data_IF_000107141355
#
_entry.id   IF_000107141355
#
_cell.length_a   1.000
_cell.length_b   1.000
_cell.length_c   1.000
_cell.angle_alpha   90.00
_cell.angle_beta   90.00
_cell.angle_gamma   90.00
#
_symmetry.space_group_name_H-M   'P 1'
#
loop_
_entity.id
_entity.type
_entity.pdbx_description
1 polymer ?
#
# COMPACT_ATOMS: atom_id res chain seq x y z
N UNK A 1 19.77 7.90 16.90
CA UNK A 1 18.82 8.99 16.52
C UNK A 1 18.02 8.12 15.16
N UNK A 2 16.86 7.52 15.39
CA UNK A 2 16.30 6.55 14.56
C UNK A 2 15.14 6.80 13.99
N UNK A 3 15.05 7.14 12.02
CA UNK A 3 13.76 7.51 11.62
C UNK A 3 12.90 5.66 11.45
N UNK A 4 11.25 6.21 11.51
CA UNK A 4 10.42 5.06 11.44
C UNK A 4 9.29 5.83 10.66
N UNK A 5 8.57 4.89 10.14
CA UNK A 5 7.30 5.56 9.67
C UNK A 5 6.20 5.30 10.54
N UNK A 6 5.37 6.64 11.43
CA UNK A 6 4.53 6.43 11.77
C UNK A 6 3.05 6.88 11.40
N UNK A 7 2.05 6.14 11.58
CA UNK A 7 0.18 6.49 11.40
C UNK A 7 0.43 7.27 12.93
N UNK A 8 0.06 8.79 12.04
CA UNK A 8 -1.01 9.44 13.54
C UNK A 8 -2.11 9.22 13.65
N UNK A 9 -2.88 8.23 13.23
CA UNK A 9 -4.33 7.59 13.30
C UNK A 9 -4.80 7.27 14.78
N UNK A 10 -5.62 7.36 15.97
CA UNK A 10 -5.45 6.85 17.32
C UNK A 10 -5.60 5.31 17.34
N UNK A 11 -6.14 4.79 15.72
CA UNK A 11 -6.08 3.52 16.06
C UNK A 11 -5.04 2.52 15.33
N UNK A 12 -3.82 3.40 14.57
CA UNK A 12 -2.57 2.96 14.47
C UNK A 12 -2.67 1.84 13.48
N UNK A 13 -3.02 1.88 12.60
CA UNK A 13 -2.97 0.81 11.25
C UNK A 13 -2.39 1.59 10.02
N UNK A 14 -1.07 0.99 10.21
CA UNK A 14 0.05 1.30 9.01
C UNK A 14 -0.32 0.97 7.96
N UNK A 15 -1.17 2.24 7.06
CA UNK A 15 -2.10 2.12 5.59
C UNK A 15 -1.33 2.22 4.30
N UNK A 16 -0.81 1.66 3.84
CA UNK A 16 0.05 2.59 2.36
C UNK A 16 -0.99 2.77 0.99
N UNK A 17 -1.18 3.56 0.99
CA UNK A 17 -1.94 4.13 -0.70
C UNK A 17 -1.34 2.95 -1.51
N UNK A 18 -2.47 3.15 -2.90
CA UNK A 18 -1.74 2.08 -3.91
C UNK A 18 -0.91 2.28 -4.77
N UNK A 19 -0.59 3.49 -4.67
CA UNK A 19 0.93 4.06 -5.71
C UNK A 19 1.70 3.95 -4.19
N UNK A 20 1.70 4.12 -3.39
CA UNK A 20 2.74 3.92 -2.04
C UNK A 20 3.30 2.01 -3.13
N UNK A 21 2.32 1.43 -2.60
CA UNK A 21 2.52 -0.26 -3.13
C UNK A 21 3.48 -0.53 -4.03
N UNK A 22 3.12 0.30 -5.98
CA UNK A 22 3.22 0.14 -6.81
C UNK A 22 4.74 0.86 -6.50
N UNK A 23 5.02 1.85 -6.36
CA UNK A 23 6.44 2.17 -6.13
C UNK A 23 7.07 1.55 -5.15
N UNK A 24 6.76 0.79 -4.00
CA UNK A 24 7.65 -0.07 -3.52
C UNK A 24 7.92 -1.30 -3.98
N UNK A 25 6.65 -2.20 -4.19
CA UNK A 25 7.39 -3.24 -5.12
C UNK A 25 8.26 -2.90 -6.16
N UNK A 26 8.12 -2.00 -7.45
CA UNK A 26 8.64 -1.54 -8.49
C UNK A 26 10.47 -1.56 -7.84
N UNK A 27 10.26 -0.96 -7.14
CA UNK A 27 11.69 0.16 -6.02
C UNK A 27 12.97 -1.38 -5.69
N UNK A 28 12.05 -2.20 -4.69
CA UNK A 28 12.55 -2.91 -4.15
C UNK A 28 12.85 -4.31 -4.69
N UNK A 29 11.66 -4.49 -5.29
CA UNK A 29 11.78 -6.05 -6.01
C UNK A 29 11.68 -6.17 -7.43
N UNK A 30 11.74 -4.92 -8.27
CA UNK A 30 11.88 -4.86 -9.42
C UNK A 30 10.28 -5.61 -10.24
N UNK A 31 9.22 -5.84 -8.98
CA UNK A 31 8.05 -6.25 -9.64
C UNK A 31 6.57 -5.70 -9.66
N UNK A 32 6.45 -5.84 -10.90
CA UNK A 32 5.00 -5.22 -11.02
C UNK A 32 4.07 -5.55 -10.64
N UNK A 33 2.87 -4.95 -9.50
CA UNK A 33 1.79 -5.32 -9.02
C UNK A 33 0.21 -4.60 -10.09
N UNK A 34 -0.77 -5.81 -9.52
CA UNK A 34 -2.12 -4.89 -10.25
C UNK A 34 -2.70 -4.80 -9.09
N UNK A 35 -3.43 -3.95 -9.16
CA UNK A 35 -4.65 -3.36 -8.35
C UNK A 35 -5.89 -3.75 -8.68
N UNK A 36 -6.87 -4.35 -8.16
CA UNK A 36 -8.34 -4.08 -7.82
C UNK A 36 -9.03 -4.09 -7.13
N UNK A 37 -10.56 -3.41 -7.42
CA UNK A 37 -11.49 -2.97 -6.36
C UNK A 37 -12.45 -4.08 -6.75
N UNK A 38 -13.33 -4.31 -5.46
CA UNK A 38 -14.44 -5.05 -5.29
C UNK A 38 -15.63 -4.36 -5.30
N UNK A 39 -16.57 -4.35 -6.65
CA UNK A 39 -17.54 -3.80 -6.51
C UNK A 39 -18.91 -4.60 -5.68
N UNK A 40 -19.88 -3.80 -5.97
CA UNK A 40 -21.18 -4.43 -5.09
C UNK A 40 -21.85 -5.58 -5.87
N UNK A 41 -21.68 -5.50 -7.37
CA UNK A 41 -22.43 -7.38 -8.10
C UNK A 41 -20.99 -8.61 -7.30
N UNK A 42 -20.20 -8.06 -6.64
CA UNK A 42 -18.95 -9.01 -6.10
C UNK A 42 -17.71 -9.41 -7.31
N UNK A 43 -17.82 -8.26 -8.51
CA UNK A 43 -16.77 -8.29 -9.28
C UNK A 43 -15.99 -7.76 -8.70
N UNK A 44 -14.43 -7.88 -9.41
CA UNK A 44 -12.80 -7.23 -9.42
C UNK A 44 -13.06 -6.24 -10.56
N UNK A 45 -12.55 -5.59 -10.70
CA UNK A 45 -11.83 -4.59 -11.73
C UNK A 45 -10.84 -3.97 -11.51
N UNK A 46 -9.64 -4.38 -12.38
CA UNK A 46 -8.36 -4.19 -12.79
C UNK A 46 -8.49 -2.28 -12.48
N UNK A 47 -7.38 -1.37 -11.49
CA UNK A 47 -7.37 -0.05 -11.86
C UNK A 47 -5.90 0.06 -12.10
N UNK A 48 -6.15 0.78 -13.28
CA UNK A 48 -5.30 0.68 -13.75
C UNK A 48 -4.43 2.83 -13.91
N UNK A 49 -5.39 3.57 -13.11
CA UNK A 49 -5.63 4.58 -13.15
C UNK A 49 -5.74 4.92 -11.93
N UNK A 50 -4.48 5.99 -10.86
CA UNK A 50 -4.74 5.77 -9.41
C UNK A 50 -5.00 7.88 -9.38
N UNK A 51 -5.01 8.50 -10.21
CA UNK A 51 -5.45 9.67 -9.53
C UNK A 51 -6.56 9.92 -8.39
N UNK A 52 -7.41 8.87 -8.61
CA UNK A 52 -8.69 8.82 -7.75
C UNK A 52 -8.65 7.46 -6.78
N UNK A 53 -7.68 7.23 -6.35
CA UNK A 53 -7.51 5.74 -5.57
C UNK A 53 -7.55 5.93 -3.87
N UNK A 54 -7.96 7.20 -3.46
CA UNK A 54 -8.76 7.15 -2.13
C UNK A 54 -10.11 6.67 -2.29
N UNK A 55 -10.51 7.06 -3.51
CA UNK A 55 -12.11 6.98 -3.62
C UNK A 55 -12.21 5.10 -3.57
N UNK A 56 -11.29 4.38 -3.55
CA UNK A 56 -11.31 2.93 -3.71
C UNK A 56 -11.74 2.32 -2.91
N UNK A 57 -12.82 1.40 -2.75
CA UNK A 57 -13.06 0.28 -1.63
C UNK A 57 -13.01 -0.81 -1.92
N UNK A 58 -11.78 -1.90 -0.72
CA UNK A 58 -12.19 -3.16 -0.67
C UNK A 58 -11.30 -3.60 -1.99
N UNK A 59 -10.20 -2.91 -1.66
CA UNK A 59 -8.76 -3.13 -2.71
C UNK A 59 -8.21 -4.38 -2.81
N UNK A 60 -7.66 -4.98 -3.50
CA UNK A 60 -7.16 -6.47 -3.48
C UNK A 60 -5.90 -6.11 -4.71
N UNK A 61 -4.27 -6.09 -4.09
CA UNK A 61 -3.20 -6.54 -4.16
C UNK A 61 -2.69 -7.55 -5.05
N UNK A 62 -2.08 -7.60 -6.11
CA UNK A 62 -1.32 -9.08 -7.14
C UNK A 62 -0.52 -8.66 -7.56
N UNK A 63 0.12 -9.77 -7.40
CA UNK A 63 1.77 -10.24 -8.72
C UNK A 63 1.13 -10.35 -9.95
N UNK A 64 0.07 -10.86 -10.46
CA UNK A 64 -0.63 -11.27 -11.52
C UNK A 64 -1.42 -10.44 -12.29
N UNK A 65 -1.17 -10.44 -13.62
CA UNK A 65 -2.13 -9.74 -14.04
C UNK A 65 -3.37 -10.79 -14.25
N UNK A 66 -4.72 -10.64 -13.64
CA UNK A 66 -5.48 -11.20 -14.20
C UNK A 66 -6.72 -11.05 -15.14
N UNK A 67 -6.47 -10.11 -15.51
CA UNK A 67 -7.45 -9.07 -16.82
C UNK A 67 -8.25 -7.95 -16.35
N UNK A 68 -9.06 -7.23 -16.95
CA UNK A 68 -9.36 -6.46 -16.84
C UNK A 68 -10.69 -6.39 -15.69
N UNK A 69 -11.83 -7.78 -15.62
CA UNK A 69 -12.65 -7.81 -14.80
C UNK A 69 -12.67 -9.02 -14.62
N UNK A 70 -12.45 -9.66 -13.19
CA UNK A 70 -12.70 -11.15 -12.60
C UNK A 70 -14.00 -11.17 -11.72
N UNK A 71 -14.10 -12.53 -11.71
CA UNK A 71 -15.32 -12.47 -10.79
C UNK A 71 -14.78 -13.08 -9.41
N UNK A 72 -13.52 -13.92 -9.29
CA UNK A 72 -12.59 -14.05 -8.31
C UNK A 72 -11.34 -13.72 -7.94
N UNK A 73 -10.94 -13.20 -7.18
CA UNK A 73 -9.48 -13.37 -6.83
C UNK A 73 -8.88 -14.65 -5.81
N UNK A 74 -8.58 -15.72 -5.98
CA UNK A 74 -7.93 -16.24 -5.41
C UNK A 74 -7.47 -15.99 -3.83
N UNK A 75 -7.11 -16.32 -2.56
CA UNK A 75 -6.37 -16.11 -1.49
C UNK A 75 -5.22 -17.09 -1.06
N UNK A 76 -4.22 -16.46 -2.26
CA UNK A 76 -3.30 -17.01 -2.26
C UNK A 76 -1.92 -15.78 -2.27
N UNK A 77 -0.64 -16.32 -1.65
CA UNK A 77 0.50 -15.46 -1.63
C UNK A 77 1.37 -15.63 -2.91
N UNK A 78 0.89 -16.26 -3.71
CA UNK A 78 1.90 -16.22 -4.74
C UNK A 78 1.01 -15.14 -5.93
N UNK A 79 -0.41 -15.24 -5.79
CA UNK A 79 -1.46 -14.33 -6.25
C UNK A 79 -1.30 -12.81 -5.75
N UNK A 80 -1.67 -12.89 -4.49
CA UNK A 80 -2.17 -11.17 -3.33
C UNK A 80 -0.56 -11.01 -2.77
N UNK A 81 -0.45 -9.81 -2.88
CA UNK A 81 0.23 -8.84 -2.30
C UNK A 81 0.09 -8.75 -0.72
N UNK A 82 0.75 -9.30 0.18
CA UNK A 82 1.00 -9.42 1.79
C UNK A 82 0.71 -7.66 1.81
N UNK A 83 -0.02 -7.36 3.17
CA UNK A 83 -0.15 -6.01 3.46
C UNK A 83 1.10 -5.52 4.08
N UNK A 84 1.53 -4.31 3.91
CA UNK A 84 2.70 -4.15 4.59
C UNK A 84 2.12 -3.59 5.87
N UNK A 85 2.39 -3.36 7.09
CA UNK A 85 2.28 -3.42 7.89
C UNK A 85 3.18 -2.67 8.83
N UNK A 86 3.21 -2.53 10.47
CA UNK A 86 4.09 -2.30 11.18
C UNK A 86 5.68 -2.49 11.14
N UNK A 87 5.99 -4.00 11.15
CA UNK A 87 7.17 -4.71 10.31
C UNK A 87 7.73 -3.68 9.74
N UNK A 88 7.22 -3.35 8.43
CA UNK A 88 8.04 -2.45 7.72
C UNK A 88 8.61 -0.96 7.76
N UNK A 89 8.07 -0.59 9.36
CA UNK A 89 8.04 0.99 9.63
C UNK A 89 9.47 1.37 9.63
N UNK A 90 10.44 0.97 9.52
CA UNK A 90 11.96 0.98 9.43
C UNK A 90 12.31 0.96 8.25
N UNK A 91 11.44 0.41 7.71
CA UNK A 91 12.43 0.21 5.64
C UNK A 91 12.56 1.44 5.37
N UNK A 92 14.05 1.23 4.67
CA UNK A 92 14.92 2.52 4.22
C UNK A 92 13.65 3.00 2.76
N UNK A 93 13.76 2.01 1.98
CA UNK A 93 13.11 2.08 0.92
C UNK A 93 11.07 2.71 0.86
N UNK A 94 11.10 2.11 1.89
CA UNK A 94 9.63 2.61 2.19
C UNK A 94 9.59 4.12 2.65
N UNK A 95 10.25 4.34 3.71
CA UNK A 95 10.70 5.74 4.12
C UNK A 95 10.95 6.65 2.77
N UNK A 96 11.80 6.66 2.00
CA UNK A 96 12.16 7.56 0.66
C UNK A 96 10.91 7.30 -0.14
N UNK A 97 10.41 6.24 -0.13
CA UNK A 97 9.35 6.60 -0.71
C UNK A 97 7.80 7.19 -0.13
N UNK A 98 7.64 7.36 1.46
CA UNK A 98 6.92 8.04 2.18
C UNK A 98 7.15 9.45 2.18
N UNK A 99 8.15 9.69 2.20
CA UNK A 99 9.14 10.66 2.16
C UNK A 99 8.83 11.64 0.40
N UNK A 100 8.68 10.96 -0.26
CA UNK A 100 8.66 11.39 -1.89
C UNK A 100 6.97 12.00 -1.93
N UNK A 101 6.04 11.11 -1.58
CA UNK A 101 4.52 10.60 -1.69
C UNK A 101 4.10 12.04 -1.05
N UNK A 102 4.16 12.17 0.50
CA UNK A 102 3.88 12.75 1.58
C UNK A 102 2.59 12.30 1.55
N UNK A 103 1.45 13.22 1.97
CA UNK A 103 0.19 12.86 1.68
C UNK A 103 -0.31 11.81 1.09
N UNK A 104 -0.06 11.79 -0.16
CA UNK A 104 -0.24 11.04 -0.86
C UNK A 104 0.34 9.06 -0.40
N UNK A 105 0.85 9.22 0.42
CA UNK A 105 1.54 7.80 0.39
C UNK A 105 0.52 6.85 1.84
N UNK A 106 -0.46 7.64 2.22
CA UNK A 106 -1.32 7.22 3.41
C UNK A 106 -2.41 6.79 2.34
N UNK A 107 -3.54 5.76 2.70
CA UNK A 107 -4.46 5.27 1.74
C UNK A 107 -5.91 5.71 2.32
N UNK A 108 -5.75 5.54 3.73
CA UNK A 108 -7.46 6.19 4.64
C UNK A 108 -6.44 7.97 4.98
N UNK A 109 -7.68 8.18 5.62
CA UNK A 109 -7.57 9.57 6.18
C UNK A 109 -6.37 9.33 7.45
N UNK A 110 -5.63 8.31 7.53
CA UNK A 110 -4.51 8.20 8.42
C UNK A 110 -3.26 9.44 7.80
N UNK A 111 -2.34 9.70 8.04
CA UNK A 111 -1.83 10.71 8.09
C UNK A 111 0.04 9.96 8.23
N UNK A 112 0.63 9.19 7.42
CA UNK A 112 1.86 8.96 7.80
C UNK A 112 2.70 9.82 7.51
N UNK A 113 3.73 9.46 9.26
CA UNK A 113 4.80 10.59 8.46
C UNK A 113 5.78 9.62 9.11
N UNK A 114 7.53 10.37 8.57
CA UNK A 114 8.24 9.87 9.24
C UNK A 114 8.88 11.15 10.56
N UNK A 115 9.11 10.19 11.64
CA UNK A 115 9.30 10.73 12.73
C UNK A 115 11.14 10.51 13.39
N UNK A 116 11.53 11.19 13.45
CA UNK A 116 12.79 10.69 14.29
C UNK A 116 12.68 10.35 15.83
N UNK A 117 13.09 9.55 16.43
CA UNK A 117 12.94 8.82 17.96
C UNK A 117 14.19 8.50 18.05
N UNK A 118 14.80 8.85 19.34
CA UNK A 118 15.92 9.15 20.43
C UNK A 118 15.81 7.58 20.27
N UNK A 119 17.31 6.42 20.62
CA UNK A 119 17.23 5.73 21.03
C UNK A 119 17.41 5.41 22.29
N UNK A 120 16.29 5.32 23.42
CA UNK A 120 16.51 5.17 24.56
C UNK A 120 17.55 4.12 25.25
N UNK A 121 19.02 3.98 25.45
CA UNK A 121 19.50 3.17 25.79
C UNK A 121 19.23 2.64 27.53
#
# INVERSE_FOLDING_TARGET
>A
MKKIIFDMNPLGSFSLSCRGYVEYFKKKYNKNIYIYSRYEDGTYIRIDNLDNERELKNRVITFKNLGKTVLEIPFDDNIRVSLIDESYEEDEILKSIVEKLGDNASWKNSNLKIVEVEESL
#
